data_IF_903948460801
#
_entry.id   IF_903948460801
#
_cell.length_a   1.000
_cell.length_b   1.000
_cell.length_c   1.000
_cell.angle_alpha   90.00
_cell.angle_beta   90.00
_cell.angle_gamma   90.00
#
_symmetry.space_group_name_H-M   'P 1'
#
loop_
_entity.id
_entity.type
_entity.pdbx_description
1 polymer ?
#
# COMPACT_ATOMS: atom_id res chain seq x y z
N UNK A 1 26.08 -4.68 6.16
CA UNK A 1 24.04 -4.68 6.36
C UNK A 1 23.14 -4.89 7.09
N UNK A 2 24.52 -5.35 7.88
CA UNK A 2 23.63 -5.62 9.02
C UNK A 2 22.65 -4.57 9.89
N UNK A 3 23.68 -3.53 9.64
CA UNK A 3 22.88 -1.99 10.74
C UNK A 3 21.52 -1.56 9.71
N UNK A 4 21.34 -1.84 8.25
CA UNK A 4 20.49 -1.74 7.20
C UNK A 4 19.21 -2.34 7.47
N UNK A 5 19.87 -4.07 7.91
CA UNK A 5 18.48 -5.06 8.48
C UNK A 5 17.88 -4.10 9.55
N UNK A 6 18.70 -4.36 10.76
CA UNK A 6 17.77 -3.81 11.71
C UNK A 6 17.29 -2.59 11.83
N UNK A 7 17.73 -1.15 11.00
CA UNK A 7 17.15 -0.05 10.55
C UNK A 7 15.69 -0.84 10.32
N UNK A 8 15.67 -1.36 8.97
CA UNK A 8 14.75 -1.31 7.89
C UNK A 8 13.69 -2.09 9.20
N UNK A 9 13.84 -3.06 10.05
CA UNK A 9 12.72 -3.72 11.45
C UNK A 9 12.42 -2.60 12.47
N UNK A 10 13.13 -1.61 12.51
CA UNK A 10 13.10 -0.27 13.66
C UNK A 10 11.62 0.55 12.54
N UNK A 11 12.32 0.71 11.60
CA UNK A 11 11.19 1.62 10.86
C UNK A 11 10.39 0.24 10.34
N UNK A 12 9.81 -0.59 10.09
CA UNK A 12 9.00 -1.19 9.99
C UNK A 12 7.71 -0.98 10.86
N UNK A 13 8.04 -1.66 12.45
CA UNK A 13 7.53 -1.05 13.42
C UNK A 13 6.99 0.17 13.97
N UNK A 14 6.90 1.07 13.06
CA UNK A 14 6.79 2.35 12.74
C UNK A 14 6.32 2.74 11.60
N UNK A 15 5.20 2.36 11.04
CA UNK A 15 4.70 1.86 9.60
C UNK A 15 3.87 3.90 9.37
N UNK A 16 3.77 4.39 10.16
CA UNK A 16 3.45 5.86 9.76
C UNK A 16 4.44 7.01 9.34
N UNK A 17 5.54 6.14 9.33
CA UNK A 17 7.00 6.85 8.84
C UNK A 17 6.77 6.99 7.14
N UNK A 18 6.08 5.82 7.01
CA UNK A 18 5.74 5.81 5.27
C UNK A 18 4.02 6.18 4.94
N UNK A 19 4.12 7.04 3.64
CA UNK A 19 3.06 7.78 3.66
C UNK A 19 2.65 7.49 2.02
N UNK A 20 1.57 7.13 1.58
CA UNK A 20 1.01 7.08 0.30
C UNK A 20 1.11 8.45 -0.48
N UNK A 21 1.35 8.84 -1.57
CA UNK A 21 1.28 9.82 -2.26
C UNK A 21 0.66 9.39 -3.58
N UNK A 22 0.54 8.30 -3.89
CA UNK A 22 -0.52 7.21 -4.75
C UNK A 22 -0.12 5.42 -4.50
N UNK A 23 -1.42 4.99 -5.19
CA UNK A 23 -1.75 3.70 -4.52
C UNK A 23 -2.04 2.91 -5.91
N UNK A 24 -1.94 2.07 -6.34
CA UNK A 24 -2.48 0.93 -7.80
C UNK A 24 -2.59 -0.23 -6.90
N UNK A 25 -3.84 -1.03 -6.79
CA UNK A 25 -3.98 -2.01 -6.67
C UNK A 25 -5.31 -2.75 -7.45
N UNK A 26 -4.75 -4.26 -7.95
CA UNK A 26 -5.42 -5.38 -8.35
C UNK A 26 -6.25 -5.98 -7.10
N UNK A 27 -7.33 -5.74 -7.29
CA UNK A 27 -8.18 -6.58 -6.08
C UNK A 27 -9.10 -7.64 -6.84
N UNK A 28 -8.82 -8.75 -6.16
CA UNK A 28 -10.15 -9.75 -6.44
C UNK A 28 -10.89 -9.77 -5.46
N UNK A 29 -12.09 -9.09 -6.51
CA UNK A 29 -13.64 -9.39 -5.65
C UNK A 29 -14.26 -10.95 -5.69
N UNK A 30 -15.19 -10.84 -5.13
CA UNK A 30 -16.52 -12.46 -5.07
C UNK A 30 -16.07 -12.91 -6.38
N UNK A 31 -16.43 -12.08 -7.67
CA UNK A 31 -16.59 -12.89 -9.00
C UNK A 31 -15.24 -12.28 -9.97
N UNK A 32 -15.22 -10.69 -9.90
CA UNK A 32 -14.77 -10.19 -10.74
C UNK A 32 -13.14 -9.62 -10.11
N UNK A 33 -11.91 -8.98 -10.69
CA UNK A 33 -11.32 -8.38 -10.51
C UNK A 33 -11.67 -6.68 -10.57
N UNK A 34 -11.31 -6.15 -9.68
CA UNK A 34 -11.19 -4.84 -9.82
C UNK A 34 -9.90 -4.10 -9.22
N UNK A 35 -9.82 -2.75 -10.78
CA UNK A 35 -8.45 -1.63 -10.09
C UNK A 35 -9.28 -0.61 -9.17
N UNK A 36 -8.15 -0.81 -8.06
CA UNK A 36 -8.54 0.40 -7.27
C UNK A 36 -7.59 1.60 -7.39
N UNK A 37 -7.47 2.29 -7.90
CA UNK A 37 -6.13 3.71 -7.21
C UNK A 37 -6.59 4.95 -5.69
N UNK A 38 -5.69 5.61 -5.35
CA UNK A 38 -5.46 6.43 -5.08
C UNK A 38 -4.71 7.49 -5.66
N UNK A 39 -4.99 8.58 -5.40
CA UNK A 39 -4.70 9.63 -5.83
C UNK A 39 -4.45 10.79 -5.36
N UNK A 40 -4.36 12.39 -5.63
CA UNK A 40 -4.67 13.83 -5.56
C UNK A 40 -6.39 13.84 -5.16
N UNK A 41 -6.79 13.25 -6.20
CA UNK A 41 -8.34 13.51 -6.49
C UNK A 41 -9.30 12.71 -5.44
N UNK A 42 -8.46 11.61 -5.11
CA UNK A 42 -8.84 10.63 -4.57
C UNK A 42 -8.87 9.30 -4.37
N UNK A 43 -9.96 8.50 -3.83
CA UNK A 43 -9.63 6.66 -4.19
C UNK A 43 -10.80 6.61 -5.60
N UNK A 44 -10.32 5.89 -6.22
CA UNK A 44 -11.07 5.35 -7.37
C UNK A 44 -11.50 4.14 -7.71
N UNK A 45 -12.50 3.40 -7.69
CA UNK A 45 -12.39 1.74 -8.23
C UNK A 45 -13.30 1.40 -9.70
N UNK A 46 -12.88 0.22 -10.18
CA UNK A 46 -13.76 -0.02 -11.03
C UNK A 46 -14.94 -1.61 -10.88
N UNK A 47 -15.16 -0.97 -9.52
CA UNK A 47 -16.69 -1.63 -9.76
C UNK A 47 -17.97 -0.51 -9.30
N UNK A 48 -19.12 -1.40 -9.95
CA UNK A 48 -20.39 -0.46 -9.84
C UNK A 48 -20.92 0.04 -8.65
N UNK A 49 -20.49 -0.59 -7.42
CA UNK A 49 -20.43 0.26 -6.35
C UNK A 49 -20.02 1.54 -6.00
N UNK A 50 -18.66 1.64 -6.58
CA UNK A 50 -17.95 2.90 -6.57
C UNK A 50 -18.67 3.67 -7.44
N UNK A 51 -18.70 3.67 -8.37
CA UNK A 51 -19.68 4.47 -9.79
C UNK A 51 -20.88 5.48 -8.92
N UNK A 52 -21.60 4.33 -8.52
CA UNK A 52 -22.76 5.05 -7.51
C UNK A 52 -22.97 5.66 -5.81
N UNK A 53 -21.93 5.21 -5.24
CA UNK A 53 -21.66 5.53 -3.61
C UNK A 53 -20.10 6.52 -3.85
N UNK A 54 -19.60 6.36 -4.61
CA UNK A 54 -18.09 6.96 -4.63
C UNK A 54 -17.32 6.15 -3.24
N UNK A 55 -17.72 5.05 -2.78
CA UNK A 55 -17.30 4.28 -1.58
C UNK A 55 -18.06 2.51 -2.15
N UNK A 56 -17.06 2.02 -1.59
CA UNK A 56 -17.24 0.30 -2.03
C UNK A 56 -16.36 -0.77 -0.88
N UNK A 57 -16.55 -1.64 -0.58
CA UNK A 57 -16.17 -2.87 -0.14
C UNK A 57 -14.82 -2.92 0.02
N UNK A 58 -13.91 -2.45 -1.24
CA UNK A 58 -12.48 -2.87 -1.69
C UNK A 58 -11.56 -1.50 -1.06
N UNK A 59 -12.45 -0.26 -1.05
CA UNK A 59 -12.25 1.05 -0.56
C UNK A 59 -11.93 0.46 0.74
N UNK A 60 -12.93 0.16 1.88
CA UNK A 60 -13.10 0.23 2.68
C UNK A 60 -12.12 -0.81 3.23
N UNK A 61 -11.56 -1.77 2.64
CA UNK A 61 -11.16 -2.86 3.26
C UNK A 61 -9.55 -2.43 2.96
N UNK A 62 -8.77 -1.69 1.70
CA UNK A 62 -7.62 -1.05 1.96
C UNK A 62 -7.80 -0.28 2.85
N UNK A 63 -8.51 0.55 3.55
CA UNK A 63 -8.58 1.50 4.70
C UNK A 63 -8.24 1.08 5.72
N UNK A 64 -8.58 -0.03 6.25
CA UNK A 64 -8.90 -1.01 7.38
C UNK A 64 -6.81 -1.66 7.03
N UNK A 65 -6.46 -1.80 6.33
CA UNK A 65 -5.21 -2.70 5.73
C UNK A 65 -4.42 -1.47 6.09
N UNK A 66 -4.25 -0.59 5.07
CA UNK A 66 -3.32 0.24 5.04
C UNK A 66 -3.38 1.56 5.61
N UNK A 67 -4.20 1.84 6.75
CA UNK A 67 -4.61 2.76 7.18
C UNK A 67 -3.45 3.85 8.24
N UNK A 68 -2.14 3.42 8.52
CA UNK A 68 -1.04 3.82 9.18
C UNK A 68 -0.37 4.48 7.94
N UNK A 69 -0.60 3.97 6.58
CA UNK A 69 0.32 4.52 4.84
C UNK A 69 -0.70 5.53 4.46
N UNK A 70 -1.87 5.51 5.00
CA UNK A 70 -2.95 6.15 4.23
C UNK A 70 -2.71 8.23 4.46
N UNK A 71 -2.49 8.02 5.85
CA UNK A 71 -2.32 9.64 6.73
C UNK A 71 -3.88 10.44 6.75
N UNK A 72 -4.64 9.99 5.92
CA UNK A 72 -6.11 10.35 5.52
C UNK A 72 -7.28 9.90 6.50
N UNK A 73 -8.42 10.81 6.62
CA UNK A 73 -9.74 10.25 6.82
C UNK A 73 -10.45 9.53 5.57
N UNK A 74 -10.64 8.49 6.51
CA UNK A 74 -11.86 7.32 5.82
C UNK A 74 -12.97 7.96 4.93
N UNK A 75 -13.18 7.81 3.73
CA UNK A 75 -14.25 7.89 3.05
C UNK A 75 -15.59 7.80 3.66
N UNK A 76 -16.26 8.66 3.86
CA UNK A 76 -17.72 8.95 4.88
C UNK A 76 -18.32 7.64 4.02
N UNK A 77 -19.52 6.97 4.62
CA UNK A 77 -20.61 6.35 4.19
C UNK A 77 -21.46 6.88 2.91
N UNK A 78 -22.04 6.54 1.75
CA UNK A 78 -23.29 7.49 1.30
C UNK A 78 -24.30 6.85 1.78
N UNK A 79 -25.46 7.80 1.73
CA UNK A 79 -27.19 7.34 2.22
C UNK A 79 -27.32 6.69 0.67
N UNK A 80 -28.57 5.72 1.18
CA UNK A 80 -28.60 5.12 0.08
C UNK A 80 -27.98 3.28 0.33
N UNK A 81 -26.73 3.47 0.90
CA UNK A 81 -25.68 2.07 0.55
C UNK A 81 -26.12 1.17 1.70
N UNK A 82 -25.95 -0.21 1.17
CA UNK A 82 -25.91 -1.29 2.14
C UNK A 82 -25.13 -1.38 3.23
N UNK A 83 -24.93 -0.39 3.74
CA UNK A 83 -23.53 -0.42 4.82
C UNK A 83 -23.46 -1.16 5.57
N UNK A 84 -24.00 -2.15 5.61
CA UNK A 84 -24.06 -2.91 6.60
C UNK A 84 -23.67 -4.71 5.81
N UNK A 85 -23.99 -5.03 5.08
CA UNK A 85 -23.40 -5.93 4.06
C UNK A 85 -22.06 -5.51 3.59
N UNK A 86 -22.02 -4.30 3.05
CA UNK A 86 -20.43 -3.46 2.43
C UNK A 86 -19.42 -3.79 4.02
N UNK A 87 -19.82 -2.96 4.74
CA UNK A 87 -18.55 -3.34 6.10
C UNK A 87 -18.22 -4.99 6.41
N UNK A 88 -19.60 -5.87 6.43
CA UNK A 88 -19.29 -7.38 6.27
C UNK A 88 -18.34 -7.70 5.36
N UNK A 89 -18.60 -7.01 3.67
CA UNK A 89 -17.49 -7.43 2.95
C UNK A 89 -16.27 -7.09 3.14
N UNK A 90 -15.61 -6.02 3.61
CA UNK A 90 -14.74 -5.05 4.21
C UNK A 90 -13.58 -5.95 4.74
N UNK A 91 -14.40 -6.38 6.06
CA UNK A 91 -13.52 -6.99 6.78
C UNK A 91 -13.12 -8.56 6.69
N UNK A 92 -14.03 -8.95 5.71
CA UNK A 92 -14.01 -10.61 4.92
C UNK A 92 -12.82 -9.86 4.33
N UNK A 93 -12.46 -9.22 3.10
CA UNK A 93 -11.56 -8.70 2.52
C UNK A 93 -10.44 -8.44 2.64
N UNK A 94 -10.31 -7.77 4.21
CA UNK A 94 -9.54 -7.66 5.03
C UNK A 94 -8.61 -8.95 5.77
N UNK A 95 -9.41 -9.85 5.71
CA UNK A 95 -8.75 -10.72 6.65
C UNK A 95 -8.16 -11.99 5.18
N UNK A 96 -9.32 -11.82 3.81
CA UNK A 96 -8.51 -12.50 2.63
C UNK A 96 -7.30 -11.83 1.58
N UNK A 97 -6.16 -11.84 2.66
CA UNK A 97 -5.03 -10.60 2.05
C UNK A 97 -4.40 -11.35 0.52
N UNK A 98 -4.72 -12.48 0.18
CA UNK A 98 -4.29 -12.94 -1.01
C UNK A 98 -5.46 -12.61 -2.20
N UNK A 99 -5.94 -11.50 -1.73
CA UNK A 99 -7.21 -10.91 -2.81
C UNK A 99 -6.91 -9.22 -3.21
N UNK A 100 -5.67 -9.31 -2.78
CA UNK A 100 -5.17 -7.81 -2.56
C UNK A 100 -3.78 -7.46 -3.35
N UNK A 101 -3.28 -7.27 -4.51
CA UNK A 101 -2.12 -6.97 -5.20
C UNK A 101 -2.01 -5.58 -4.87
N UNK A 102 -0.91 -5.11 -4.53
CA UNK A 102 -0.78 -3.59 -4.81
C UNK A 102 0.38 -3.92 -6.32
N UNK A 103 -0.06 -3.24 -7.38
CA UNK A 103 0.26 -3.01 -8.57
C UNK A 103 1.46 -1.59 -8.66
N UNK A 104 1.41 -0.73 -7.86
CA UNK A 104 2.24 0.31 -8.27
C UNK A 104 1.86 1.49 -6.91
N UNK A 105 3.17 1.84 -6.30
CA UNK A 105 2.36 3.31 -5.66
C UNK A 105 3.49 4.32 -5.42
N UNK A 106 3.50 5.18 -5.14
CA UNK A 106 4.39 6.40 -4.75
C UNK A 106 4.25 6.40 -3.26
N UNK A 107 5.46 6.53 -2.74
CA UNK A 107 5.21 6.75 -1.01
C UNK A 107 6.63 7.78 -0.22
N UNK A 108 6.27 8.76 0.39
CA UNK A 108 7.07 9.23 1.26
C UNK A 108 7.40 8.28 2.53
N UNK A 109 8.64 8.77 2.97
CA UNK A 109 9.33 7.88 3.39
C UNK A 109 10.21 8.64 4.60
N UNK A 110 9.65 8.78 5.90
CA UNK A 110 10.34 9.65 6.93
C UNK A 110 11.58 8.76 8.03
N UNK A 111 12.64 8.99 6.93
CA UNK A 111 14.13 8.32 7.74
C UNK A 111 14.21 9.40 8.77
N UNK A 112 15.39 8.69 9.57
CA UNK A 112 15.86 9.31 11.08
C UNK A 112 16.49 11.10 10.21
N UNK A 113 17.11 11.03 9.39
CA UNK A 113 17.97 11.93 8.75
C UNK A 113 17.22 13.12 8.14
N UNK A 114 16.39 12.43 6.97
CA UNK A 114 15.87 12.65 5.91
C UNK A 114 15.01 12.07 5.20
N UNK A 115 13.74 12.77 4.63
CA UNK A 115 12.94 11.92 3.67
C UNK A 115 13.81 11.33 2.40
N UNK A 116 12.75 10.18 2.06
CA UNK A 116 13.19 9.36 1.04
C UNK A 116 11.94 9.41 0.35
N UNK A 117 11.62 9.52 -1.05
CA UNK A 117 10.77 8.56 -2.10
C UNK A 117 11.09 6.89 -2.38
N UNK A 118 10.04 6.59 -2.11
CA UNK A 118 10.45 4.81 -2.58
C UNK A 118 8.97 5.02 -3.30
N UNK A 119 9.20 4.10 -4.50
CA UNK A 119 8.20 4.17 -5.68
C UNK A 119 8.58 2.25 -5.78
N UNK A 120 7.44 1.90 -6.48
CA UNK A 120 7.08 0.69 -6.87
C UNK A 120 6.27 0.55 -7.95
N UNK A 121 6.20 -0.50 -9.00
CA UNK A 121 5.35 -1.08 -9.82
C UNK A 121 5.93 -2.10 -10.44
N UNK A 122 5.20 -2.42 -10.36
CA UNK A 122 4.98 -4.47 -10.79
C UNK A 122 6.35 -5.05 -10.76
N UNK A 123 6.80 -4.81 -9.36
CA UNK A 123 8.20 -5.96 -8.64
C UNK A 123 9.11 -5.17 -8.58
N UNK A 124 8.65 -4.11 -9.23
CA UNK A 124 10.31 -2.84 -9.45
C UNK A 124 10.18 -2.39 -8.29
N UNK A 125 11.28 -1.67 -7.30
CA UNK A 125 11.53 -1.01 -6.27
C UNK A 125 12.38 -0.03 -6.67
N UNK A 126 12.49 1.35 -6.22
CA UNK A 126 13.14 2.24 -6.47
C UNK A 126 13.08 3.29 -5.05
N UNK A 127 14.42 3.36 -4.87
CA UNK A 127 14.25 4.83 -3.76
C UNK A 127 15.05 5.72 -3.64
N UNK A 128 15.04 6.99 -3.39
CA UNK A 128 15.90 7.96 -3.61
C UNK A 128 16.98 8.18 -2.59
N UNK A 129 17.11 7.26 -1.89
CA UNK A 129 18.17 6.55 -0.70
C UNK A 129 19.56 6.86 -1.67
N UNK A 130 20.97 7.25 -1.70
CA UNK A 130 22.45 6.77 -1.87
C UNK A 130 22.72 5.50 -1.67
N UNK A 131 21.84 4.61 -0.62
CA UNK A 131 22.22 3.14 -0.47
C UNK A 131 21.37 2.33 -1.31
N UNK A 132 20.42 2.82 -1.57
CA UNK A 132 19.57 1.72 -2.48
C UNK A 132 20.74 2.10 -4.12
N UNK A 133 20.79 3.06 -4.76
CA UNK A 133 21.88 2.88 -5.82
C UNK A 133 22.57 2.16 -6.25
N UNK A 134 23.07 1.94 -4.96
CA UNK A 134 24.11 0.41 -5.05
C UNK A 134 24.26 -0.75 -5.08
N UNK A 135 23.36 -1.07 -3.83
CA UNK A 135 22.80 -2.30 -3.72
C UNK A 135 21.48 -2.66 -4.51
N UNK A 136 20.61 -1.84 -4.63
CA UNK A 136 18.89 -2.31 -5.68
C UNK A 136 18.03 -2.71 -4.11
N UNK A 137 18.92 -2.05 -2.88
CA UNK A 137 18.35 -2.48 -1.55
C UNK A 137 18.37 -1.11 -0.14
N UNK A 138 17.67 -1.04 0.21
CA UNK A 138 18.01 -0.13 1.30
C UNK A 138 17.02 0.01 2.49
N UNK A 139 17.50 0.58 3.38
CA UNK A 139 16.45 0.12 4.73
C UNK A 139 14.91 0.84 4.59
N UNK A 140 14.22 2.02 3.26
CA UNK A 140 13.05 2.35 3.53
C UNK A 140 11.76 0.46 2.94
N UNK A 141 13.05 0.62 1.41
CA UNK A 141 12.87 -0.80 0.69
C UNK A 141 12.13 -1.99 1.37
N UNK A 142 13.11 -2.12 2.27
CA UNK A 142 13.02 -3.28 2.84
C UNK A 142 12.24 -3.02 4.41
N UNK A 143 11.78 -2.12 4.71
CA UNK A 143 10.82 -1.72 6.05
C UNK A 143 9.30 -2.34 5.41
N UNK A 144 9.29 -1.27 3.94
CA UNK A 144 7.60 -1.25 3.20
C UNK A 144 7.63 -2.75 2.94
N UNK A 145 8.75 -3.37 2.21
CA UNK A 145 8.42 -4.94 2.08
C UNK A 145 8.01 -6.18 3.12
N UNK A 146 8.45 -5.36 4.28
CA UNK A 146 7.70 -5.76 5.90
C UNK A 146 6.63 -5.58 5.92
N UNK A 147 6.08 -4.06 5.82
CA UNK A 147 4.95 -3.66 6.08
C UNK A 147 4.18 -4.56 5.39
N UNK A 148 4.00 -4.27 4.06
CA UNK A 148 3.49 -4.37 3.02
C UNK A 148 3.32 -5.81 2.33
N UNK A 149 3.91 -7.04 3.57
CA UNK A 149 4.15 -8.29 2.95
C UNK A 149 2.95 -8.98 2.56
N UNK A 150 3.02 -9.85 1.42
CA UNK A 150 1.78 -10.34 0.94
C UNK A 150 1.15 -9.74 -0.12
N UNK A 151 1.40 -8.29 0.03
CA UNK A 151 0.07 -7.48 -1.18
C UNK A 151 1.48 -6.99 -2.23
N UNK A 152 3.36 -7.19 -1.93
CA UNK A 152 3.85 -6.88 -3.03
C UNK A 152 5.43 -8.12 -3.07
N UNK A 153 5.77 -7.94 -4.23
CA UNK A 153 6.92 -8.91 -4.65
C UNK A 153 8.29 -8.30 -3.65
N UNK A 154 9.11 -8.92 -3.02
CA UNK A 154 10.19 -8.58 -2.22
C UNK A 154 11.12 -7.95 -3.25
N UNK A 155 11.67 -6.99 -2.76
CA UNK A 155 13.00 -6.08 -3.33
C UNK A 155 14.00 -7.40 -3.11
N UNK A 156 14.53 -7.01 -4.59
CA UNK A 156 15.76 -7.85 -4.99
C UNK A 156 16.98 -7.08 -5.21
N UNK A 157 17.92 -7.53 -3.63
CA UNK A 157 19.41 -7.12 -3.38
C UNK A 157 20.39 -7.44 -5.02
N UNK A 158 20.98 -6.22 -5.80
CA UNK A 158 21.79 -6.38 -7.15
C UNK A 158 23.08 -7.44 -5.96
N UNK A 159 23.31 -8.63 -7.04
CA UNK A 159 24.80 -9.08 -6.42
C UNK A 159 25.51 -8.34 -6.39
N UNK A 160 26.71 -8.38 -5.61
CA UNK A 160 27.87 -8.37 -5.72
C UNK A 160 28.61 -7.95 -6.14
N UNK A 161 29.22 -7.30 -7.15
CA UNK A 161 30.30 -7.62 -8.03
C UNK A 161 31.59 -8.01 -7.45
#
# INVERSE_FOLDING_TARGET
>A
MINKIQKASDYASQPERATFISLGVDFSGANSSHRVSLDEDGWSCSCSGFSHYQICPHIMALEILLKPLLKRQPVPYAPGQNIVSDVEKAHRYAQERDRIRIASFDCRFEGYNKEHRVTYDHGVWASTASFFAQRGVCSHTMALEKILKGFVEPARAMPVA
#
